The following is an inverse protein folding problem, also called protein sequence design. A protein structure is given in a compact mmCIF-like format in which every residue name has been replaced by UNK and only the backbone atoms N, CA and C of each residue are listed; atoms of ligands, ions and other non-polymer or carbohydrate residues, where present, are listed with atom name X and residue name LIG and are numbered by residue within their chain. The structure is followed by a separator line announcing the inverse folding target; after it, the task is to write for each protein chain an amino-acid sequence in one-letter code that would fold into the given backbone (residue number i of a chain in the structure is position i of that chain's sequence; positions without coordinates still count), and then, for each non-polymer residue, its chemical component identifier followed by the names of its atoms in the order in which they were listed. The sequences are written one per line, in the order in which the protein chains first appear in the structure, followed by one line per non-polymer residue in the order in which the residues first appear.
data_IF_562760392991
#
_entry.id   IF_562760392991
#
_cell.length_a   1.000
_cell.length_b   1.000
_cell.length_c   1.000
_cell.angle_alpha   90.00
_cell.angle_beta   90.00
_cell.angle_gamma   90.00
#
_symmetry.space_group_name_H-M   'P 1'
#
loop_
_entity.id
_entity.type
_entity.pdbx_description
1 polymer ?
#
# COMPACT_ATOMS: atom_id res chain seq x y z
N UNK A 1 -14.15 19.74 -5.97
CA UNK A 1 -14.20 18.34 -5.15
C UNK A 1 -14.61 17.09 -5.90
N UNK A 2 -14.38 16.05 -5.21
CA UNK A 2 -14.90 15.15 -6.27
C UNK A 2 -16.21 14.76 -5.72
N UNK A 3 -16.85 14.04 -6.41
CA UNK A 3 -18.30 13.83 -6.60
C UNK A 3 -18.72 12.23 -6.72
N UNK A 4 -19.56 11.55 -6.16
CA UNK A 4 -19.37 10.37 -6.08
C UNK A 4 -20.87 9.56 -7.51
N UNK A 5 -20.50 9.41 -8.58
CA UNK A 5 -20.87 9.34 -9.74
C UNK A 5 -21.62 7.91 -10.11
N UNK A 6 -21.51 7.22 -9.12
CA UNK A 6 -22.33 5.89 -8.77
C UNK A 6 -23.92 6.27 -7.94
N UNK A 7 -25.20 5.48 -8.34
CA UNK A 7 -26.15 5.39 -7.65
C UNK A 7 -25.86 4.36 -6.75
N UNK A 8 -25.94 4.85 -5.17
CA UNK A 8 -26.11 3.81 -4.12
C UNK A 8 -26.66 2.43 -4.34
N UNK A 9 -25.39 1.40 -3.64
CA UNK A 9 -25.81 -0.18 -3.78
C UNK A 9 -27.98 0.00 -2.84
N UNK A 10 -28.18 0.66 -2.04
CA UNK A 10 -29.33 0.75 -1.01
C UNK A 10 -29.51 1.73 -0.65
N UNK A 11 -30.91 2.09 -0.48
CA UNK A 11 -31.43 3.80 0.64
C UNK A 11 -30.97 3.33 1.67
N UNK A 12 -30.38 2.32 2.17
CA UNK A 12 -29.73 2.16 3.50
C UNK A 12 -28.01 2.73 3.84
N UNK A 13 -27.84 2.75 2.50
CA UNK A 13 -26.24 3.06 2.56
C UNK A 13 -26.18 4.45 3.04
N UNK A 14 -25.07 4.78 3.47
CA UNK A 14 -24.88 5.89 4.32
C UNK A 14 -23.67 6.19 3.80
N UNK A 15 -23.05 7.81 3.99
CA UNK A 15 -22.00 8.25 3.62
C UNK A 15 -21.00 7.83 4.71
N UNK A 16 -19.56 7.46 4.19
CA UNK A 16 -18.52 7.80 5.83
C UNK A 16 -18.54 8.71 6.75
N UNK A 17 -19.31 9.82 6.49
CA UNK A 17 -19.31 11.40 7.10
C UNK A 17 -20.60 10.71 7.90
N UNK A 18 -21.69 10.28 7.76
CA UNK A 18 -22.86 10.14 8.27
C UNK A 18 -22.69 8.58 9.17
N UNK A 19 -22.19 7.53 8.76
CA UNK A 19 -21.47 6.65 9.72
C UNK A 19 -20.57 7.32 11.13
N UNK A 20 -19.88 7.96 10.87
CA UNK A 20 -18.60 8.87 11.53
C UNK A 20 -19.06 9.80 12.59
N UNK A 21 -19.90 10.54 12.19
CA UNK A 21 -20.95 11.55 12.70
C UNK A 21 -22.20 10.90 13.70
N UNK A 22 -22.76 9.37 13.19
CA UNK A 22 -23.97 9.07 13.75
C UNK A 22 -23.16 8.02 14.53
N UNK A 23 -22.15 7.65 14.60
CA UNK A 23 -21.33 7.01 15.69
C UNK A 23 -20.86 7.62 17.18
N UNK A 24 -20.72 9.28 16.56
CA UNK A 24 -19.69 10.17 17.92
C UNK A 24 -20.99 10.42 18.64
N UNK A 25 -21.90 10.88 18.11
CA UNK A 25 -23.33 10.99 18.56
C UNK A 25 -23.91 10.29 19.47
N UNK A 26 -23.62 8.75 19.55
CA UNK A 26 -24.13 7.67 20.58
C UNK A 26 -23.06 7.38 21.17
N UNK A 27 -21.95 7.55 20.99
CA UNK A 27 -20.74 6.65 21.76
C UNK A 27 -20.25 7.82 22.91
N UNK A 28 -20.48 9.34 22.13
CA UNK A 28 -19.63 10.47 23.13
C UNK A 28 -20.83 11.21 23.78
N UNK A 29 -20.87 11.70 25.17
CA UNK A 29 -21.53 12.30 25.82
C UNK A 29 -22.12 13.69 25.23
N UNK A 30 -23.23 14.28 24.84
CA UNK A 30 -23.73 15.30 24.39
C UNK A 30 -22.80 15.30 22.38
N UNK A 31 -22.20 14.46 22.23
CA UNK A 31 -21.54 14.16 21.08
C UNK A 31 -20.37 14.73 20.92
N UNK A 32 -19.53 15.02 22.43
CA UNK A 32 -18.59 15.53 22.83
C UNK A 32 -18.54 17.38 22.15
N UNK A 33 -19.57 17.75 22.53
CA UNK A 33 -19.61 18.87 22.25
C UNK A 33 -19.35 19.53 20.73
N UNK A 34 -19.84 18.77 20.12
CA UNK A 34 -19.88 18.59 18.44
C UNK A 34 -21.12 18.70 17.78
N UNK A 35 -21.80 19.92 17.02
CA UNK A 35 -22.78 19.55 16.52
C UNK A 35 -22.38 18.48 15.32
N UNK A 36 -22.53 17.52 15.25
CA UNK A 36 -22.20 16.44 14.46
C UNK A 36 -23.48 16.35 12.83
N UNK A 37 -24.74 16.73 13.38
CA UNK A 37 -25.55 16.49 12.52
C UNK A 37 -25.77 17.72 11.75
N UNK A 38 -25.32 18.94 12.11
CA UNK A 38 -24.46 20.00 11.38
C UNK A 38 -23.45 20.09 10.13
N UNK A 39 -22.75 19.06 11.17
CA UNK A 39 -21.57 19.08 10.29
C UNK A 39 -21.98 17.72 8.64
N UNK A 40 -22.63 16.72 9.23
CA UNK A 40 -22.89 15.89 8.43
C UNK A 40 -23.44 16.72 6.95
N UNK A 41 -24.85 17.51 7.45
CA UNK A 41 -25.61 18.04 6.64
C UNK A 41 -25.06 18.48 5.38
N UNK A 42 -23.72 19.45 5.48
CA UNK A 42 -23.27 20.10 4.43
C UNK A 42 -21.64 20.00 4.69
N UNK A 43 -21.02 19.09 3.83
CA UNK A 43 -19.47 19.17 3.71
C UNK A 43 -18.19 19.88 3.33
N UNK A 44 -19.23 21.66 3.09
CA UNK A 44 -18.60 22.59 2.90
C UNK A 44 -18.37 23.33 4.36
N UNK A 45 -18.85 22.74 5.52
CA UNK A 45 -19.04 23.42 6.72
C UNK A 45 -17.63 22.66 7.73
N UNK A 46 -17.32 21.49 7.10
CA UNK A 46 -16.60 20.26 7.39
C UNK A 46 -15.12 21.11 6.64
N UNK A 47 -15.17 21.56 6.03
CA UNK A 47 -14.29 21.99 4.50
C UNK A 47 -13.69 23.74 5.50
N UNK A 48 -14.67 24.59 6.30
CA UNK A 48 -14.71 25.38 6.83
C UNK A 48 -13.98 25.16 7.84
N UNK A 49 -13.99 24.20 9.15
CA UNK A 49 -13.71 23.81 9.93
C UNK A 49 -11.86 23.59 9.47
N UNK A 50 -11.83 22.97 8.51
CA UNK A 50 -10.48 22.65 8.34
C UNK A 50 -9.68 23.94 7.91
N UNK A 51 -10.51 24.99 6.91
CA UNK A 51 -9.61 26.35 6.75
C UNK A 51 -9.76 26.93 8.04
N UNK A 52 -10.26 27.04 9.16
CA UNK A 52 -9.83 27.70 10.64
C UNK A 52 -8.53 27.18 11.01
N UNK A 53 -7.85 25.84 11.02
CA UNK A 53 -7.25 25.60 11.98
C UNK A 53 -5.71 24.62 10.92
N UNK A 54 -5.96 24.27 9.42
CA UNK A 54 -5.11 24.01 8.81
C UNK A 54 -4.49 25.12 8.00
N UNK A 55 -3.28 25.58 7.89
CA UNK A 55 -2.66 26.53 7.19
C UNK A 55 -2.53 26.21 5.58
N UNK A 56 -3.29 27.08 4.70
CA UNK A 56 -2.76 26.66 3.28
C UNK A 56 -4.18 26.10 2.81
N UNK A 57 -5.44 26.14 3.58
CA UNK A 57 -6.91 26.13 3.10
C UNK A 57 -7.30 27.66 3.31
N UNK A 58 -6.89 28.41 3.14
CA UNK A 58 -7.95 29.61 3.12
C UNK A 58 -8.54 29.51 1.63
N UNK A 59 -9.91 30.21 1.84
CA UNK A 59 -10.83 30.09 1.00
C UNK A 59 -11.32 28.96 0.26
N UNK A 60 -11.23 27.40 1.54
CA UNK A 60 -11.30 26.13 0.92
C UNK A 60 -12.61 26.07 -0.06
N UNK A 61 -13.63 26.40 0.29
CA UNK A 61 -15.06 25.91 -0.58
C UNK A 61 -14.84 26.72 -1.47
N UNK A 62 -14.58 28.25 -2.05
CA UNK A 62 -14.10 28.82 -3.53
C UNK A 62 -13.16 27.97 -4.12
N UNK A 63 -11.81 27.87 -3.47
CA UNK A 63 -11.08 27.49 -4.48
C UNK A 63 -10.62 25.97 -4.74
N UNK A 64 -11.46 24.81 -4.38
CA UNK A 64 -11.85 23.75 -4.61
C UNK A 64 -12.57 23.51 -5.54
N UNK A 65 -13.30 24.24 -6.05
CA UNK A 65 -14.35 24.52 -6.70
C UNK A 65 -14.00 24.51 -8.47
N UNK A 66 -12.47 25.25 -8.17
CA UNK A 66 -11.73 25.69 -9.83
C UNK A 66 -11.33 24.46 -10.21
N UNK A 67 -11.56 24.53 -11.65
CA UNK A 67 -10.70 23.24 -12.44
C UNK A 67 -9.26 23.13 -11.85
N UNK A 68 -8.95 21.65 -11.42
CA UNK A 68 -7.45 21.38 -10.68
C UNK A 68 -7.48 21.81 -9.63
N UNK A 69 -8.30 22.19 -8.81
CA UNK A 69 -8.32 22.80 -7.08
C UNK A 69 -7.40 23.56 -7.10
N UNK A 70 -6.60 23.79 -6.22
CA UNK A 70 -5.96 24.55 -5.46
C UNK A 70 -4.33 23.77 -4.83
N UNK A 71 -3.40 24.42 -5.11
CA UNK A 71 -2.05 23.69 -4.57
C UNK A 71 -2.25 24.30 -3.15
N UNK A 72 -1.66 23.41 -2.31
CA UNK A 72 -0.89 23.90 -0.78
C UNK A 72 0.27 24.09 -0.62
N UNK A 73 0.48 25.08 -0.12
CA UNK A 73 1.82 26.21 0.07
C UNK A 73 2.89 24.83 0.52
N UNK A 74 3.87 25.08 -0.59
CA UNK A 74 5.24 24.09 -0.49
C UNK A 74 6.31 24.96 -0.32
N UNK A 75 6.70 25.64 0.95
CA UNK A 75 7.40 26.88 1.34
C UNK A 75 9.45 26.48 0.70
N UNK A 76 9.38 25.06 0.51
CA UNK A 76 10.73 24.70 -0.13
C UNK A 76 10.39 25.10 -2.13
N UNK A 77 9.50 25.03 -2.05
CA UNK A 77 9.21 25.03 -3.84
C UNK A 77 9.05 26.23 -4.36
N UNK A 78 7.72 26.99 -3.30
CA UNK A 78 7.71 28.58 -3.62
C UNK A 78 8.35 29.44 -3.38
N UNK A 79 9.14 29.48 -2.31
CA UNK A 79 9.92 30.39 -1.87
C UNK A 79 11.54 29.71 -1.58
N UNK A 80 11.99 28.76 -1.72
CA UNK A 80 12.86 28.17 -0.79
C UNK A 80 13.14 28.30 0.68
N UNK A 81 11.81 28.57 1.24
CA UNK A 81 12.14 28.39 2.65
C UNK A 81 12.16 26.88 3.16
N UNK A 82 12.74 27.25 4.12
CA UNK A 82 12.69 25.73 4.94
C UNK A 82 12.20 25.67 6.07
N UNK A 83 11.16 24.91 6.95
CA UNK A 83 10.74 25.14 8.26
C UNK A 83 11.69 24.24 9.18
N UNK A 84 13.15 24.53 9.28
CA UNK A 84 13.98 24.37 9.86
C UNK A 84 14.78 25.22 11.24
N UNK A 85 15.42 24.90 12.15
CA UNK A 85 15.85 25.92 13.26
C UNK A 85 16.94 26.75 12.51
N UNK A 86 17.69 25.98 11.78
CA UNK A 86 18.33 27.52 10.62
C UNK A 86 17.80 28.11 9.53
N UNK A 87 16.35 27.79 9.39
CA UNK A 87 16.15 28.22 7.59
C UNK A 87 16.48 27.28 6.49
N UNK A 88 17.01 26.83 6.48
CA UNK A 88 18.46 26.21 5.41
C UNK A 88 18.06 24.55 5.56
N UNK A 89 17.63 24.07 4.31
CA UNK A 89 18.00 22.39 4.41
C UNK A 89 18.78 21.96 4.81
N UNK A 90 18.25 20.97 5.56
CA UNK A 90 19.33 19.98 6.53
C UNK A 90 19.75 19.04 5.51
N UNK A 91 21.47 19.09 4.72
CA UNK A 91 22.00 17.93 4.26
C UNK A 91 22.19 16.80 5.59
N UNK A 92 21.93 15.58 5.08
CA UNK A 92 22.38 14.26 6.03
C UNK A 92 23.57 13.60 5.18
N UNK A 93 23.93 13.12 5.82
CA UNK A 93 25.00 11.86 5.58
C UNK A 93 24.55 10.24 6.13
N UNK A 94 23.85 9.18 5.17
CA UNK A 94 22.83 8.26 5.80
C UNK A 94 23.95 7.15 5.83
N UNK A 95 24.25 6.28 6.13
CA UNK A 95 24.92 4.74 6.31
C UNK A 95 23.39 3.62 5.85
N UNK A 96 23.99 3.15 4.72
CA UNK A 96 22.95 1.58 4.66
C UNK A 96 23.37 0.73 5.37
N UNK A 97 22.73 -0.02 5.50
CA UNK A 97 22.97 -1.71 5.82
C UNK A 97 22.07 -2.14 4.95
N UNK A 98 23.13 -3.22 4.14
CA UNK A 98 22.06 -4.19 2.99
C UNK A 98 21.38 -5.19 4.03
N UNK A 99 20.51 -5.65 3.50
CA UNK A 99 19.67 -6.66 3.30
C UNK A 99 20.72 -8.14 2.73
N UNK A 100 20.99 -8.83 4.05
CA UNK A 100 21.80 -9.63 3.75
C UNK A 100 20.72 -10.77 3.47
N UNK A 101 21.16 -11.58 1.88
CA UNK A 101 20.05 -12.96 1.57
C UNK A 101 21.21 -13.64 1.47
N UNK A 102 20.41 -14.57 2.52
CA UNK A 102 21.52 -16.31 2.55
C UNK A 102 21.15 -16.99 1.76
N UNK A 103 22.20 -17.88 1.00
CA UNK A 103 22.35 -18.92 0.03
C UNK A 103 21.29 -19.70 -0.30
N UNK A 104 20.50 -19.75 -0.76
CA UNK A 104 19.24 -20.54 -1.61
C UNK A 104 17.83 -19.50 -1.41
N UNK A 105 18.25 -18.41 -0.63
CA UNK A 105 17.12 -17.11 -0.02
C UNK A 105 16.85 -16.49 -1.69
N UNK A 106 15.73 -15.73 -1.99
CA UNK A 106 15.47 -14.68 -2.78
C UNK A 106 15.06 -13.65 -1.90
N UNK A 107 15.40 -11.90 -2.51
CA UNK A 107 14.76 -11.07 -1.63
C UNK A 107 13.13 -11.02 -2.94
N UNK A 108 12.37 -10.96 -1.74
CA UNK A 108 11.00 -10.78 -2.52
C UNK A 108 10.32 -9.07 -2.26
N UNK A 109 9.86 -8.82 -3.16
CA UNK A 109 8.66 -7.51 -3.90
C UNK A 109 7.72 -7.65 -3.60
N UNK A 110 6.60 -7.43 -3.37
CA UNK A 110 5.31 -7.15 -3.63
C UNK A 110 5.13 -5.80 -4.68
N UNK A 111 4.31 -6.55 -5.42
CA UNK A 111 3.66 -5.50 -6.55
C UNK A 111 2.84 -5.61 -6.92
N UNK A 112 2.09 -4.31 -7.50
CA UNK A 112 0.32 -4.65 -7.91
C UNK A 112 0.40 -4.64 -9.90
N UNK A 113 -0.27 -5.64 -10.18
CA UNK A 113 -0.36 -5.68 -11.43
C UNK A 113 -1.58 -4.77 -12.06
N UNK A 114 -1.42 -4.51 -13.49
CA UNK A 114 -1.76 -3.66 -14.40
C UNK A 114 -3.68 -3.33 -13.88
N UNK A 115 -4.00 -4.64 -14.12
CA UNK A 115 -5.99 -4.53 -13.88
C UNK A 115 -6.51 -4.37 -12.23
N UNK A 116 -5.54 -3.69 -11.48
CA UNK A 116 -5.59 -3.35 -9.94
C UNK A 116 -5.32 -2.05 -9.81
N UNK A 117 -6.23 -1.94 -8.47
CA UNK A 117 -6.05 -0.31 -7.76
C UNK A 117 -5.89 -0.88 -6.15
N UNK A 118 -4.65 -0.92 -5.56
CA UNK A 118 -4.64 -1.01 -3.78
C UNK A 118 -5.26 -2.73 -3.80
N UNK A 119 -6.30 -2.66 -3.54
CA UNK A 119 -6.82 -4.28 -3.12
C UNK A 119 -8.24 -4.77 -4.13
N UNK A 120 -8.12 -3.56 -5.16
CA UNK A 120 -9.44 -3.59 -5.59
C UNK A 120 -8.62 -4.22 -7.07
N UNK A 121 -9.33 -5.48 -7.53
CA UNK A 121 -9.00 -5.75 -8.67
C UNK A 121 -9.86 -6.10 -10.01
N UNK A 122 -9.81 -5.36 -10.70
CA UNK A 122 -10.64 -5.35 -11.88
C UNK A 122 -10.24 -6.27 -12.92
N UNK A 123 -9.21 -6.80 -13.00
CA UNK A 123 -9.07 -7.98 -13.67
C UNK A 123 -7.94 -9.11 -13.28
N UNK A 124 -8.16 -10.09 -13.80
CA UNK A 124 -6.18 -11.27 -13.26
C UNK A 124 -5.48 -11.31 -14.41
N UNK A 125 -5.90 -10.70 -15.88
CA UNK A 125 -4.54 -10.01 -16.46
C UNK A 125 -3.49 -9.23 -15.78
N UNK A 126 -2.55 -9.39 -16.01
CA UNK A 126 -1.41 -8.76 -16.05
C UNK A 126 -0.73 -8.59 -17.60
N UNK A 127 -0.99 -7.65 -18.64
CA UNK A 127 -0.57 -6.65 -19.70
C UNK A 127 0.98 -6.69 -20.25
N UNK A 128 1.47 -6.00 -18.81
CA UNK A 128 2.81 -5.47 -19.12
C UNK A 128 3.60 -6.93 -18.32
N UNK A 129 3.02 -7.64 -17.74
CA UNK A 129 4.03 -8.88 -17.64
C UNK A 129 3.65 -10.18 -18.20
N UNK A 130 2.75 -10.48 -19.36
CA UNK A 130 2.22 -11.90 -20.03
C UNK A 130 1.45 -12.65 -19.14
N UNK A 131 0.67 -12.62 -17.75
CA UNK A 131 0.08 -13.10 -16.99
C UNK A 131 -1.08 -13.06 -17.10
N UNK A 132 -1.58 -13.96 -17.70
CA UNK A 132 -3.64 -14.27 -18.00
C UNK A 132 -3.79 -15.13 -17.13
N UNK A 133 -4.91 -14.86 -16.74
CA UNK A 133 -6.45 -15.22 -15.62
C UNK A 133 -5.14 -16.24 -14.44
N UNK A 134 -4.62 -15.07 -13.89
CA UNK A 134 -3.94 -15.70 -12.71
C UNK A 134 -3.35 -14.54 -11.92
N UNK A 135 -3.08 -14.84 -10.46
CA UNK A 135 -2.49 -13.47 -9.60
C UNK A 135 -1.68 -14.16 -8.32
N UNK A 136 -1.90 -15.73 -8.35
CA UNK A 136 -0.66 -16.40 -7.83
C UNK A 136 0.65 -16.68 -8.45
N UNK A 137 1.67 -15.97 -8.48
CA UNK A 137 2.43 -16.09 -9.50
C UNK A 137 3.53 -15.28 -8.98
N UNK A 138 4.66 -16.43 -8.80
CA UNK A 138 6.24 -15.29 -8.25
C UNK A 138 7.05 -15.38 -9.94
N UNK A 139 7.50 -14.05 -9.81
CA UNK A 139 8.32 -13.86 -11.15
C UNK A 139 9.91 -13.79 -10.58
N UNK A 140 10.61 -14.75 -11.03
CA UNK A 140 11.85 -14.63 -10.58
C UNK A 140 12.77 -15.28 -11.95
N UNK A 141 14.20 -14.80 -11.63
CA UNK A 141 15.69 -15.25 -12.88
C UNK A 141 15.73 -16.40 -12.87
N UNK A 142 15.22 -16.96 -14.27
CA UNK A 142 15.61 -18.24 -15.11
C UNK A 142 16.99 -18.77 -14.33
N UNK A 143 18.00 -18.22 -14.02
CA UNK A 143 18.87 -18.86 -13.71
C UNK A 143 19.25 -18.88 -12.36
N UNK A 144 18.30 -18.14 -11.49
CA UNK A 144 18.29 -18.29 -9.50
C UNK A 144 17.28 -19.34 -9.91
N UNK A 145 16.26 -19.67 -10.54
CA UNK A 145 15.39 -21.08 -10.48
C UNK A 145 16.25 -22.19 -10.63
N UNK A 146 17.16 -22.03 -11.87
CA UNK A 146 17.78 -23.16 -12.35
C UNK A 146 18.71 -23.70 -10.77
N UNK A 147 19.36 -22.47 -10.35
CA UNK A 147 20.60 -22.81 -9.05
C UNK A 147 19.38 -22.96 -7.81
N UNK A 148 18.16 -22.97 -7.91
CA UNK A 148 17.64 -23.63 -6.72
C UNK A 148 16.61 -24.74 -7.27
N UNK A 149 17.18 -25.49 -8.15
CA UNK A 149 15.97 -26.55 -8.61
C UNK A 149 14.84 -26.72 -9.25
N UNK A 150 14.41 -25.25 -9.83
CA UNK A 150 13.17 -25.20 -10.20
C UNK A 150 12.87 -24.46 -11.51
N UNK A 151 12.16 -24.83 -12.26
CA UNK A 151 11.86 -24.71 -13.67
C UNK A 151 10.67 -23.08 -13.67
N UNK A 152 10.49 -22.87 -14.93
CA UNK A 152 9.72 -22.26 -15.28
C UNK A 152 8.58 -22.81 -15.46
N UNK A 153 6.90 -22.35 -14.97
CA UNK A 153 6.28 -22.80 -14.36
C UNK A 153 5.75 -23.90 -13.50
N UNK A 154 6.88 -23.98 -12.83
CA UNK A 154 6.89 -24.84 -11.78
C UNK A 154 6.33 -24.37 -10.51
N UNK A 155 5.05 -25.31 -9.77
CA UNK A 155 4.88 -25.12 -8.27
C UNK A 155 5.12 -24.70 -7.36
N UNK A 156 5.47 -23.72 -6.46
CA UNK A 156 5.81 -23.71 -4.99
C UNK A 156 5.25 -22.94 -4.27
N UNK A 157 5.41 -22.81 -3.06
CA UNK A 157 5.24 -22.84 -1.93
C UNK A 157 6.13 -21.50 -1.33
N UNK A 158 5.63 -20.12 -0.64
CA UNK A 158 6.47 -19.63 -0.33
C UNK A 158 6.83 -19.26 0.65
N UNK A 159 8.50 -19.53 0.91
CA UNK A 159 8.23 -19.28 2.56
C UNK A 159 8.85 -18.08 3.09
N UNK A 160 8.30 -17.08 4.18
CA UNK A 160 9.03 -16.15 4.92
C UNK A 160 9.97 -15.89 5.68
N UNK A 161 11.14 -16.42 6.06
CA UNK A 161 12.00 -16.32 6.73
C UNK A 161 12.40 -14.95 8.11
N UNK A 162 11.89 -15.15 8.76
CA UNK A 162 12.33 -13.72 9.69
C UNK A 162 12.64 -14.14 11.10
N UNK A 163 12.95 -12.88 12.30
CA UNK A 163 13.62 -13.53 13.40
C UNK A 163 12.35 -13.97 14.23
N UNK A 164 11.41 -13.79 14.35
CA UNK A 164 10.35 -13.57 15.39
C UNK A 164 9.74 -15.42 15.72
N UNK A 165 10.56 -16.34 14.74
CA UNK A 165 10.12 -17.43 14.81
C UNK A 165 8.74 -18.03 14.51
N UNK A 166 8.01 -17.09 13.83
CA UNK A 166 6.85 -17.43 13.00
C UNK A 166 6.49 -17.61 11.64
N UNK A 167 6.64 -19.18 11.36
CA UNK A 167 6.22 -19.24 9.33
C UNK A 167 5.42 -18.64 9.00
N UNK A 168 5.70 -18.06 8.00
CA UNK A 168 4.77 -17.74 7.17
C UNK A 168 5.12 -18.21 6.08
N UNK A 169 3.85 -18.39 5.14
CA UNK A 169 3.52 -19.28 4.26
C UNK A 169 2.43 -18.73 2.88
N UNK A 170 3.30 -18.51 2.13
CA UNK A 170 2.05 -18.51 0.43
C UNK A 170 1.74 -19.24 0.11
N UNK A 171 0.72 -19.92 -0.36
CA UNK A 171 0.68 -21.27 -0.94
C UNK A 171 0.38 -20.99 -2.26
N UNK A 172 1.62 -22.60 -3.05
CA UNK A 172 0.86 -22.90 -4.61
C UNK A 172 1.04 -21.43 -5.42
N UNK A 173 1.90 -20.85 -5.90
CA UNK A 173 2.40 -19.37 -6.39
C UNK A 173 3.09 -20.39 -7.72
N UNK A 174 2.80 -20.13 -9.06
CA UNK A 174 3.06 -20.64 -10.34
C UNK A 174 4.35 -19.76 -10.45
N UNK A 175 5.81 -20.31 -10.99
CA UNK A 175 6.92 -19.68 -11.24
C UNK A 175 7.17 -19.60 -12.54
N UNK A 176 6.95 -18.07 -12.71
CA UNK A 176 7.47 -17.32 -14.06
C UNK A 176 8.76 -16.64 -13.97
N UNK A 177 9.59 -17.37 -14.80
CA UNK A 177 10.80 -17.11 -15.36
C UNK A 177 11.12 -15.48 -16.34
N UNK A 178 11.17 -14.29 -15.74
CA UNK A 178 11.19 -12.87 -15.52
C UNK A 178 12.70 -12.13 -15.40
N UNK A 179 12.70 -11.17 -16.09
CA UNK A 179 13.99 -10.64 -16.02
C UNK A 179 14.19 -9.47 -14.57
N UNK A 180 14.31 -10.15 -13.35
CA UNK A 180 14.50 -9.46 -12.48
C UNK A 180 16.10 -9.55 -12.02
N UNK A 181 15.99 -8.30 -11.33
CA UNK A 181 17.51 -8.42 -10.31
C UNK A 181 17.78 -9.80 -10.37
N UNK A 182 18.76 -10.10 -10.05
CA UNK A 182 19.90 -11.58 -9.51
C UNK A 182 19.73 -11.91 -8.29
N UNK A 183 18.94 -13.13 -7.37
CA UNK A 183 18.90 -12.95 -5.87
C UNK A 183 17.60 -12.70 -5.35
N UNK A 184 16.61 -11.59 -6.61
CA UNK A 184 15.36 -11.06 -6.39
C UNK A 184 14.24 -12.23 -6.53
N UNK A 185 13.01 -11.67 -6.08
CA UNK A 185 11.58 -12.62 -6.68
C UNK A 185 10.56 -11.59 -6.52
N UNK A 186 9.62 -11.40 -7.27
CA UNK A 186 8.73 -10.76 -7.07
C UNK A 186 7.05 -11.28 -7.33
N UNK A 187 6.44 -10.77 -6.33
CA UNK A 187 4.57 -11.59 -5.89
C UNK A 187 3.96 -10.51 -6.23
N UNK A 188 2.84 -10.58 -6.82
CA UNK A 188 1.16 -9.57 -6.99
C UNK A 188 0.79 -9.62 -5.02
N UNK A 189 0.87 -8.21 -5.07
CA UNK A 189 -0.05 -7.77 -4.00
C UNK A 189 -1.71 -8.12 -4.65
N UNK A 190 -2.98 -8.41 -3.47
CA UNK A 190 -2.46 -8.77 -1.55
C UNK A 190 -1.47 -10.32 -1.37
N UNK A 191 -1.72 -11.16 -2.59
CA UNK A 191 -1.50 -12.66 -2.49
C UNK A 191 -0.31 -12.78 -1.57
N UNK A 192 0.64 -12.19 -1.63
CA UNK A 192 1.90 -12.46 -1.09
C UNK A 192 1.89 -11.60 0.44
N UNK A 193 0.95 -10.94 0.89
CA UNK A 193 1.13 -9.98 2.14
C UNK A 193 1.30 -10.52 3.04
N UNK A 194 0.86 -12.19 3.34
CA UNK A 194 1.23 -13.10 4.57
C UNK A 194 2.66 -13.54 4.74
N UNK A 195 2.98 -13.21 3.76
CA UNK A 195 5.08 -13.44 3.65
C UNK A 195 5.28 -11.73 4.68
N UNK A 196 5.00 -11.13 4.80
CA UNK A 196 5.06 -9.81 5.55
C UNK A 196 5.27 -9.89 6.85
N UNK A 197 6.34 -10.00 7.56
CA UNK A 197 6.48 -10.17 8.90
C UNK A 197 5.81 -8.52 9.54
N UNK A 198 5.09 -8.66 10.51
CA UNK A 198 4.68 -7.59 11.62
C UNK A 198 5.46 -6.44 11.81
N UNK A 199 6.47 -6.82 12.76
CA UNK A 199 7.67 -6.22 13.13
C UNK A 199 8.57 -5.65 12.28
N UNK A 200 8.32 -6.05 10.54
CA UNK A 200 9.58 -5.69 9.68
C UNK A 200 8.73 -4.70 9.40
N UNK A 201 9.18 -3.14 9.81
CA UNK A 201 9.10 -2.35 9.40
C UNK A 201 10.30 -0.97 9.66
N UNK A 202 10.06 0.32 8.58
CA UNK A 202 11.01 1.38 9.24
C UNK A 202 11.15 2.08 10.71
N UNK A 203 12.08 2.37 11.08
CA UNK A 203 12.42 2.84 12.39
C UNK A 203 11.76 3.50 12.80
N UNK A 204 11.04 4.36 12.15
CA UNK A 204 11.04 6.46 12.52
C UNK A 204 9.08 5.64 12.36
N UNK A 205 8.94 5.70 10.85
CA UNK A 205 7.30 5.56 10.21
C UNK A 205 6.41 4.87 10.48
N UNK A 206 7.10 3.28 11.13
CA UNK A 206 6.38 2.05 11.31
C UNK A 206 5.87 1.88 10.28
N UNK A 207 6.96 2.38 8.92
CA UNK A 207 6.09 1.56 7.31
C UNK A 207 6.43 0.53 7.10
N UNK A 208 5.49 -0.96 6.78
CA UNK A 208 5.92 -2.33 6.79
C UNK A 208 6.51 -2.37 5.51
N UNK A 209 8.02 -3.45 6.04
CA UNK A 209 8.72 -3.78 4.38
C UNK A 209 8.71 -4.32 3.46
N UNK A 210 7.31 -4.20 2.94
CA UNK A 210 6.75 -4.96 1.87
C UNK A 210 7.24 -5.36 0.53
N UNK A 211 8.97 -4.34 0.51
CA UNK A 211 9.58 -4.68 -0.98
C UNK A 211 11.08 -5.67 -0.50
N UNK A 212 11.15 -6.09 0.36
CA UNK A 212 12.76 -6.55 0.78
C UNK A 212 12.39 -8.10 2.20
N UNK A 213 11.71 -8.66 1.86
CA UNK A 213 11.00 -9.83 2.61
C UNK A 213 12.04 -11.36 2.52
N UNK A 214 13.11 -11.12 2.73
CA UNK A 214 13.83 -13.18 2.74
C UNK A 214 12.53 -14.17 2.47
N UNK A 215 12.74 -14.95 1.36
CA UNK A 215 12.38 -16.07 1.05
C UNK A 215 13.00 -17.25 0.50
N UNK A 216 12.13 -18.21 1.18
CA UNK A 216 12.83 -19.35 -0.15
C UNK A 216 11.62 -20.17 -0.24
N UNK A 217 11.86 -20.94 -1.21
CA UNK A 217 10.85 -21.59 -2.52
C UNK A 217 10.61 -23.27 -2.07
N UNK A 218 9.62 -23.44 -1.72
CA UNK A 218 9.43 -24.96 -1.66
C UNK A 218 8.37 -25.58 -2.13
N UNK A 219 8.82 -26.65 -2.63
CA UNK A 219 8.00 -27.49 -3.76
C UNK A 219 6.10 -27.65 -3.21
N UNK A 220 5.26 -27.23 -3.88
CA UNK A 220 3.86 -27.39 -3.06
C UNK A 220 3.83 -28.95 -3.40
N UNK A 221 3.01 -28.96 -2.24
CA UNK A 221 2.13 -30.44 -1.94
C UNK A 221 1.65 -30.52 -3.50
N UNK A 222 1.70 -31.60 -4.06
CA UNK A 222 0.43 -32.26 -4.60
C UNK A 222 -1.06 -32.05 -4.35
N UNK A 223 -1.94 -31.53 -5.20
CA UNK A 223 -3.20 -31.75 -4.67
C UNK A 223 -3.86 -32.58 -4.10
N UNK A 224 -4.25 -33.21 -3.36
CA UNK A 224 -5.19 -34.33 -3.27
C UNK A 224 -6.18 -33.95 -4.47
N UNK A 225 -6.27 -34.82 -5.47
CA UNK A 225 -7.26 -34.67 -6.40
C UNK A 225 -8.59 -34.63 -5.70
#
# INVERSE_FOLDING_TARGET
ASVGGLEPASDELRSEVAIVSGLAQRALPDGGGIDWAWLEADYGRIRDRIEAVVPGFTDFNRRIDQPGGFALPHPPRDHGTFPTASGKARLTCNTFDPTVVPAGRLLLQTLRSHDQYNTTIYGLDDRYRGIHDGRRVVFAREKDLAELGFADGDHVDIVSEWRDGVERRAHRFRLVAYDVAPGTCAAYFPEANVLVPLDSVADESNTPTSKGVVVRFERAAASPD
#
